data_IF_622512729137
#
_entry.id   IF_622512729137
#
_cell.length_a   1.000
_cell.length_b   1.000
_cell.length_c   1.000
_cell.angle_alpha   90.00
_cell.angle_beta   90.00
_cell.angle_gamma   90.00
#
_symmetry.space_group_name_H-M   'P 1'
#
loop_
_entity.id
_entity.type
_entity.pdbx_description
1 polymer ?
#
# COMPACT_ATOMS: atom_id res chain seq x y z
N UNK A 1 -0.35 -20.01 6.74
CA UNK A 1 -0.52 -18.41 6.68
C UNK A 1 -1.53 -17.89 7.64
N UNK A 2 -0.65 -17.08 8.39
CA UNK A 2 -1.26 -16.04 9.87
C UNK A 2 -2.17 -15.23 9.20
N UNK A 3 -3.54 -14.98 9.97
CA UNK A 3 -3.91 -13.77 9.62
C UNK A 3 -3.57 -12.30 9.95
N UNK A 4 -3.67 -11.32 9.03
CA UNK A 4 -3.08 -9.95 9.08
C UNK A 4 -3.78 -9.38 9.70
N UNK A 5 -2.80 -8.89 10.95
CA UNK A 5 -3.10 -7.71 11.72
C UNK A 5 -2.46 -6.34 11.44
N UNK A 6 -3.34 -5.14 11.55
CA UNK A 6 -2.92 -4.02 11.40
C UNK A 6 -2.80 -3.17 13.12
N UNK A 7 -1.99 -2.48 12.77
CA UNK A 7 -2.07 -1.04 13.53
C UNK A 7 -2.06 -0.32 13.36
N UNK A 8 -3.73 0.42 13.31
CA UNK A 8 -4.30 1.88 13.09
C UNK A 8 -4.66 1.65 11.39
N UNK A 9 -4.88 3.05 11.26
CA UNK A 9 -5.19 3.23 10.02
C UNK A 9 -5.52 5.40 9.56
N UNK A 10 -5.16 5.50 8.49
CA UNK A 10 -5.40 7.31 8.58
C UNK A 10 -5.71 7.66 7.09
N UNK A 11 -6.39 8.84 7.04
CA UNK A 11 -6.59 9.11 5.71
C UNK A 11 -5.97 10.09 5.70
N UNK A 12 -5.09 9.62 4.24
CA UNK A 12 -4.09 10.50 3.65
C UNK A 12 -4.66 10.92 2.51
N UNK A 13 -3.18 11.57 2.17
CA UNK A 13 -3.62 12.31 0.76
C UNK A 13 -2.34 12.72 -0.47
N UNK A 14 -1.36 12.07 0.12
CA UNK A 14 -0.78 12.38 -0.84
C UNK A 14 0.44 10.95 -0.97
N UNK A 15 -0.16 9.96 -0.66
CA UNK A 15 0.75 8.61 -0.67
C UNK A 15 -0.09 7.63 -1.79
N UNK A 16 -1.11 8.59 -2.20
CA UNK A 16 -1.71 7.52 -3.50
C UNK A 16 -1.88 8.98 -4.75
N UNK A 17 -1.06 9.56 -5.72
CA UNK A 17 -1.22 11.04 -6.12
C UNK A 17 -2.87 10.60 -7.12
N UNK A 18 -3.47 12.13 -6.19
CA UNK A 18 -5.04 12.64 -6.81
C UNK A 18 -6.19 11.73 -6.30
N UNK A 19 -5.78 10.69 -5.17
CA UNK A 19 -6.90 9.99 -4.50
C UNK A 19 -6.93 10.46 -3.04
N UNK A 20 -7.70 9.98 -2.25
CA UNK A 20 -7.90 10.02 -0.76
C UNK A 20 -8.47 8.90 -0.99
N UNK A 21 -7.46 8.58 0.22
CA UNK A 21 -6.86 7.29 0.98
C UNK A 21 -7.16 7.26 2.05
N UNK A 22 -7.54 5.74 2.62
CA UNK A 22 -7.54 5.09 3.46
C UNK A 22 -6.28 4.44 3.33
N UNK A 23 -5.19 4.67 4.26
CA UNK A 23 -3.99 3.81 4.61
C UNK A 23 -4.17 3.33 5.37
N UNK A 24 -4.19 1.40 6.23
CA UNK A 24 -3.81 0.98 6.96
C UNK A 24 -2.47 0.41 6.66
N UNK A 25 -2.48 0.18 8.42
CA UNK A 25 -0.59 -0.14 8.75
C UNK A 25 -0.86 -1.56 8.81
N UNK A 26 -0.38 -2.36 8.29
CA UNK A 26 -0.79 -3.78 8.66
C UNK A 26 0.95 -4.62 8.76
N UNK A 27 1.03 -4.83 10.29
CA UNK A 27 2.30 -5.33 11.29
C UNK A 27 2.74 -7.10 10.18
N UNK A 28 3.49 -6.94 10.82
CA UNK A 28 4.63 -8.63 10.87
C UNK A 28 5.82 -8.31 9.83
N UNK A 29 5.92 -6.96 9.07
CA UNK A 29 6.61 -6.72 7.63
C UNK A 29 7.54 -7.63 7.82
N UNK A 30 7.93 -8.44 6.67
CA UNK A 30 8.69 -9.50 6.63
C UNK A 30 10.20 -8.57 6.07
N UNK A 31 10.40 -7.28 5.26
CA UNK A 31 11.36 -6.82 4.70
C UNK A 31 12.72 -6.40 5.91
N UNK A 32 11.68 -5.58 6.88
CA UNK A 32 12.91 -5.05 8.21
C UNK A 32 13.47 -4.34 7.16
N UNK A 33 13.39 -3.16 7.07
CA UNK A 33 14.85 -2.42 5.84
C UNK A 33 15.11 -1.21 6.52
N UNK A 34 16.40 -1.35 6.86
CA UNK A 34 17.29 -0.92 7.54
C UNK A 34 17.03 0.87 7.53
N UNK A 35 16.60 1.60 9.05
CA UNK A 35 16.48 3.31 8.71
C UNK A 35 15.06 2.70 7.73
N UNK A 36 14.37 2.53 8.41
CA UNK A 36 12.62 2.01 8.06
C UNK A 36 11.83 2.89 9.46
N UNK A 37 10.93 4.14 9.03
CA UNK A 37 10.37 5.02 9.80
C UNK A 37 9.50 4.02 10.33
N UNK A 38 8.87 2.99 9.97
CA UNK A 38 7.82 2.03 10.63
C UNK A 38 8.18 0.47 11.18
N UNK A 39 9.17 0.73 11.72
CA UNK A 39 9.68 -0.53 12.63
C UNK A 39 8.40 -0.75 13.98
N UNK A 40 7.86 -0.03 13.99
CA UNK A 40 6.50 -0.64 14.69
C UNK A 40 5.86 -1.68 14.04
N UNK A 41 5.70 -1.24 12.90
CA UNK A 41 5.13 -3.01 11.93
C UNK A 41 5.67 -4.20 11.95
N UNK A 42 7.06 -4.03 12.36
CA UNK A 42 7.91 -5.63 12.22
C UNK A 42 7.40 -6.67 13.19
N UNK A 43 6.83 -6.07 14.19
CA UNK A 43 6.24 -7.57 15.14
C UNK A 43 4.59 -7.70 14.68
N UNK A 44 4.43 -8.79 14.74
CA UNK A 44 3.30 -9.33 14.43
C UNK A 44 2.46 -8.90 15.62
N UNK A 45 1.34 -7.59 15.46
CA UNK A 45 0.54 -7.52 16.53
C UNK A 45 -0.63 -6.55 15.55
N UNK A 46 -1.49 -6.13 17.10
CA UNK A 46 -2.69 -5.68 16.41
C UNK A 46 -4.22 -6.40 16.38
N UNK A 47 -5.21 -5.71 15.83
CA UNK A 47 -6.51 -6.60 15.18
C UNK A 47 -6.44 -7.40 14.31
N UNK A 48 -7.30 -8.23 13.59
CA UNK A 48 -7.57 -8.61 12.73
C UNK A 48 -7.82 -8.28 11.57
N UNK A 49 -7.11 -7.96 10.63
CA UNK A 49 -7.46 -6.69 9.85
C UNK A 49 -8.77 -6.99 9.08
N UNK A 50 -9.04 -8.37 8.40
CA UNK A 50 -9.94 -8.77 7.59
C UNK A 50 -11.56 -9.02 8.67
N UNK A 51 -11.59 -9.06 9.24
CA UNK A 51 -12.91 -8.68 10.87
C UNK A 51 -12.82 -7.40 11.00
N UNK A 52 -11.74 -6.75 10.36
CA UNK A 52 -12.99 -5.10 10.70
C UNK A 52 -12.66 -4.12 10.15
N UNK A 53 -12.24 -4.99 8.71
CA UNK A 53 -12.20 -4.19 7.12
C UNK A 53 -13.16 -3.34 7.07
N UNK A 54 -14.61 -4.04 6.60
CA UNK A 54 -15.76 -3.52 6.11
C UNK A 54 -16.03 -2.58 7.28
N UNK A 55 -15.94 -2.78 8.53
CA UNK A 55 -16.38 -1.61 9.26
C UNK A 55 -15.86 -0.48 9.36
N UNK A 56 -13.79 -0.63 8.74
CA UNK A 56 -13.61 0.75 8.91
C UNK A 56 -14.02 1.43 7.47
N UNK A 57 -14.12 0.71 6.63
CA UNK A 57 -14.36 1.42 5.48
C UNK A 57 -15.38 1.84 5.15
N UNK A 58 -16.79 1.53 6.25
CA UNK A 58 -18.19 1.77 5.80
C UNK A 58 -18.00 3.52 6.42
N UNK A 59 -17.33 3.61 7.37
CA UNK A 59 -17.23 5.17 8.34
C UNK A 59 -16.72 5.83 7.12
N UNK A 60 -15.73 5.60 6.40
CA UNK A 60 -15.18 6.64 5.53
C UNK A 60 -15.44 6.10 3.86
N UNK A 61 -16.58 5.44 3.55
CA UNK A 61 -16.73 5.39 1.83
C UNK A 61 -16.70 6.45 1.12
N UNK A 62 -17.85 7.67 2.00
CA UNK A 62 -17.99 8.98 1.35
C UNK A 62 -16.90 9.59 1.31
N UNK A 63 -16.13 9.53 2.05
CA UNK A 63 -14.62 10.86 1.70
C UNK A 63 -13.35 10.18 1.18
N UNK A 64 -13.40 8.81 1.21
CA UNK A 64 -11.95 8.57 0.27
C UNK A 64 -12.41 7.90 -1.33
N UNK A 65 -11.64 7.96 -1.95
CA UNK A 65 -11.70 6.96 -3.18
C UNK A 65 -10.65 6.24 -3.11
N UNK A 66 -9.79 5.64 -2.13
CA UNK A 66 -8.83 4.21 -2.68
C UNK A 66 -8.63 3.80 -0.81
N UNK A 67 -8.67 2.36 -1.16
CA UNK A 67 -7.95 1.76 0.29
C UNK A 67 -6.39 1.66 -0.40
N UNK A 68 -5.79 1.88 0.35
CA UNK A 68 -4.25 1.58 0.69
C UNK A 68 -3.75 0.65 1.53
N UNK A 69 -2.94 -0.58 1.50
CA UNK A 69 -2.28 -1.76 2.66
C UNK A 69 -1.14 -1.22 2.09
N UNK A 70 -0.68 -0.55 3.45
CA UNK A 70 0.66 -0.73 3.63
C UNK A 70 1.34 -1.88 4.33
N UNK A 71 1.75 -2.51 3.42
CA UNK A 71 2.50 -3.99 3.66
C UNK A 71 0.91 -5.06 3.49
N UNK A 72 1.52 -6.60 3.97
CA UNK A 72 0.15 -7.54 4.14
C UNK A 72 0.48 -8.60 3.25
N UNK A 73 1.49 -8.63 1.75
CA UNK A 73 1.84 -9.53 0.96
C UNK A 73 2.32 -10.61 1.33
N UNK A 74 2.61 -10.73 2.63
CA UNK A 74 2.91 -11.91 3.20
C UNK A 74 1.41 -12.84 3.49
N UNK A 75 0.33 -12.57 3.54
CA UNK A 75 -0.57 -13.17 3.16
C UNK A 75 -1.54 -12.66 1.81
N UNK A 76 -1.39 -12.84 0.80
CA UNK A 76 -2.35 -12.43 -0.50
C UNK A 76 -3.43 -12.69 -0.38
N UNK A 77 -4.27 -13.89 -0.20
CA UNK A 77 -5.10 -13.94 -0.15
C UNK A 77 -6.26 -13.32 0.54
N UNK A 78 -5.56 -13.12 2.01
CA UNK A 78 -6.35 -12.30 2.68
C UNK A 78 -6.66 -10.65 1.93
N UNK A 79 -5.47 -10.25 1.25
CA UNK A 79 -5.30 -8.80 0.29
C UNK A 79 -6.39 -8.83 -0.73
N UNK A 80 -6.61 -9.78 -1.15
CA UNK A 80 -7.85 -10.37 -2.33
C UNK A 80 -8.58 -9.89 -1.74
N UNK A 81 -8.78 -10.78 -0.92
CA UNK A 81 -10.37 -10.94 -0.41
C UNK A 81 -10.92 -9.08 -0.26
N UNK A 82 -9.85 -8.32 0.59
CA UNK A 82 -9.96 -7.17 0.53
C UNK A 82 -10.26 -6.34 -0.29
N UNK A 83 -9.32 -6.42 -1.21
CA UNK A 83 -9.39 -5.65 -2.35
C UNK A 83 -10.60 -6.00 -3.31
N UNK A 84 -11.22 -6.96 -3.53
CA UNK A 84 -12.67 -7.10 -4.41
C UNK A 84 -14.14 -6.54 -2.83
N UNK A 85 -13.90 -6.55 -1.90
CA UNK A 85 -14.63 -6.17 -0.74
C UNK A 85 -14.60 -4.43 -1.06
N UNK A 86 -13.23 -3.95 -1.03
CA UNK A 86 -13.00 -2.33 -1.24
C UNK A 86 -14.17 -2.32 -3.24
N UNK A 87 -13.67 -3.16 -3.88
CA UNK A 87 -14.01 -2.68 -5.34
C UNK A 87 -15.72 -2.86 -5.56
N UNK A 88 -16.45 -3.41 -4.61
CA UNK A 88 -17.79 -3.24 -4.37
C UNK A 88 -18.37 -2.05 -3.95
N UNK A 89 -17.14 -1.24 -2.85
CA UNK A 89 -17.75 -0.09 -2.69
C UNK A 89 -17.17 1.16 -4.10
N UNK A 90 -16.83 0.57 -4.97
CA UNK A 90 -16.23 1.79 -6.09
C UNK A 90 -15.10 2.35 -5.38
N UNK A 91 -14.29 1.66 -4.79
CA UNK A 91 -13.02 2.06 -4.23
C UNK A 91 -12.09 1.72 -5.40
N UNK A 92 -10.68 2.29 -5.27
CA UNK A 92 -9.33 1.85 -5.82
C UNK A 92 -8.73 0.97 -4.99
N UNK A 93 -8.01 0.12 -4.82
CA UNK A 93 -6.81 -0.31 -4.48
C UNK A 93 -5.26 -0.16 -4.60
N UNK A 94 -4.71 0.14 -3.29
CA UNK A 94 -3.32 -0.20 -3.68
C UNK A 94 -2.59 -0.80 -2.29
N UNK A 95 -1.25 -1.13 -2.89
CA UNK A 95 -0.18 -1.21 -1.89
C UNK A 95 0.61 -1.27 -1.88
N UNK A 96 1.40 -1.02 -0.94
CA UNK A 96 2.57 -0.35 -0.23
C UNK A 96 3.79 -1.41 0.02
N UNK A 97 4.52 -2.31 -1.03
CA UNK A 97 5.03 -3.12 -0.73
C UNK A 97 7.15 -3.07 -0.69
N UNK A 98 7.60 -3.49 0.12
CA UNK A 98 8.97 -3.77 0.46
C UNK A 98 9.73 -4.51 -0.65
N UNK A 99 8.63 -5.94 -1.62
CA UNK A 99 9.27 -6.47 -3.03
C UNK A 99 9.93 -5.13 -4.03
N UNK A 100 11.16 -5.65 -4.59
CA UNK A 100 11.43 -5.22 -5.24
C UNK A 100 11.23 -5.00 -6.91
N UNK A 101 9.78 -5.81 -7.08
CA UNK A 101 9.60 -6.07 -8.56
C UNK A 101 7.75 -6.39 -8.72
N UNK A 102 7.34 -6.00 -9.30
CA UNK A 102 5.86 -6.61 -8.97
C UNK A 102 5.82 -7.66 -9.52
N UNK A 103 6.66 -8.06 -10.35
CA UNK A 103 6.40 -9.78 -10.51
C UNK A 103 7.05 -10.66 -9.03
N UNK A 104 7.80 -10.07 -8.31
CA UNK A 104 7.63 -10.80 -7.07
C UNK A 104 6.34 -10.82 -6.14
N UNK A 105 5.18 -10.46 -6.34
CA UNK A 105 3.63 -10.79 -5.98
C UNK A 105 3.09 -11.68 -6.85
N UNK A 106 2.29 -12.17 -5.84
CA UNK A 106 0.85 -13.38 -6.79
C UNK A 106 0.89 -12.01 -7.81
N UNK A 107 0.10 -13.36 -9.05
CA UNK A 107 -0.62 -12.76 -9.71
C UNK A 107 -2.02 -12.44 -9.51
N UNK A 108 -2.45 -13.08 -8.87
CA UNK A 108 -4.26 -12.65 -8.18
C UNK A 108 -4.32 -11.54 -7.95
N UNK A 109 -2.81 -11.03 -6.82
CA UNK A 109 -2.94 -10.02 -6.17
C UNK A 109 -2.61 -9.00 -6.85
N UNK A 110 -1.84 -8.69 -8.02
CA UNK A 110 -1.59 -7.78 -8.56
C UNK A 110 -3.08 -7.37 -9.55
N UNK A 111 -3.55 -8.54 -10.12
CA UNK A 111 -4.77 -8.19 -10.73
C UNK A 111 -6.11 -7.54 -10.17
N UNK A 112 -6.22 -7.74 -8.90
CA UNK A 112 -6.68 -6.79 -8.22
C UNK A 112 -6.22 -5.46 -7.15
N UNK A 113 -5.31 -4.59 -8.03
CA UNK A 113 -4.40 -3.55 -7.28
C UNK A 113 -4.41 -2.73 -8.60
N UNK A 114 -4.78 -1.67 -8.49
CA UNK A 114 -4.90 -0.52 -9.18
C UNK A 114 -3.80 0.80 -8.84
N UNK A 115 -2.85 0.63 -7.88
CA UNK A 115 -1.67 0.89 -7.97
C UNK A 115 -0.82 0.30 -6.78
N UNK A 116 0.84 0.01 -7.32
CA UNK A 116 1.74 -0.76 -6.83
C UNK A 116 2.51 0.21 -6.35
N UNK A 117 3.44 0.14 -5.15
CA UNK A 117 4.37 0.70 -4.63
C UNK A 117 5.29 -0.54 -4.74
N UNK A 118 6.20 -0.41 -5.22
CA UNK A 118 7.40 -1.48 -5.17
C UNK A 118 8.82 -0.54 -4.84
N UNK A 119 9.73 -1.25 -4.50
CA UNK A 119 11.14 -1.25 -3.39
C UNK A 119 11.05 -1.17 -1.99
N UNK A 120 11.67 -2.14 -1.77
CA UNK A 120 12.58 -1.76 -0.31
C UNK A 120 13.15 -0.45 0.03
N UNK A 121 12.50 0.04 1.37
CA UNK A 121 13.27 1.35 2.20
C UNK A 121 14.65 1.21 2.00
N UNK A 122 15.41 2.38 1.02
CA UNK A 122 17.13 2.30 1.35
C UNK A 122 17.05 3.59 1.58
N UNK A 123 17.98 3.60 2.50
CA UNK A 123 17.76 5.36 3.35
C UNK A 123 19.13 6.16 2.60
N UNK A 124 20.05 5.63 2.07
CA UNK A 124 21.07 6.29 1.12
C UNK A 124 20.46 6.51 -0.13
N UNK A 125 18.87 6.08 -0.87
CA UNK A 125 18.02 6.66 -2.08
C UNK A 125 17.26 7.30 -1.44
N UNK A 126 16.10 7.39 -0.34
CA UNK A 126 15.71 7.56 0.24
C UNK A 126 14.00 7.44 0.03
N UNK A 127 13.00 7.84 0.04
CA UNK A 127 11.74 7.55 -0.51
C UNK A 127 11.01 8.17 -1.56
N UNK A 128 9.57 8.49 -2.29
CA UNK A 128 9.79 8.28 -3.29
C UNK A 128 9.72 9.91 -4.03
N UNK A 129 9.72 10.62 -3.12
CA UNK A 129 9.65 11.73 -3.03
C UNK A 129 11.28 12.64 -3.43
N UNK A 130 12.29 11.41 -3.45
CA UNK A 130 13.99 12.07 -4.26
C UNK A 130 14.08 11.04 -5.12
N UNK A 131 14.67 11.90 -5.91
CA UNK A 131 15.04 12.10 -7.71
C UNK A 131 15.91 10.67 -7.23
N UNK A 132 16.51 10.53 -6.68
CA UNK A 132 17.17 8.87 -6.54
C UNK A 132 17.24 7.94 -6.10
N UNK A 133 15.93 8.05 -5.49
CA UNK A 133 14.80 6.66 -5.07
C UNK A 133 14.83 5.96 -5.70
N UNK A 134 15.09 4.32 -5.30
CA UNK A 134 15.05 3.07 -5.73
C UNK A 134 13.55 2.82 -5.88
N UNK A 135 12.41 3.80 -5.01
CA UNK A 135 11.21 2.88 -4.80
C UNK A 135 10.53 3.48 -6.06
N UNK A 136 9.73 2.85 -6.62
CA UNK A 136 8.68 3.03 -8.11
C UNK A 136 7.43 3.18 -7.60
N UNK A 137 6.66 3.40 -7.73
CA UNK A 137 4.73 3.90 -7.76
C UNK A 137 4.53 3.61 -9.34
N UNK A 138 3.33 2.61 -9.27
CA UNK A 138 2.80 2.13 -10.86
C UNK A 138 1.46 2.82 -10.71
N UNK A 139 0.51 2.93 -11.71
CA UNK A 139 -0.80 2.84 -11.71
C UNK A 139 -1.46 2.45 -13.11
N UNK A 140 -1.77 1.46 -12.93
CA UNK A 140 -3.04 0.61 -14.13
C UNK A 140 -3.47 1.47 -14.94
N UNK A 141 -3.20 1.29 -16.01
CA UNK A 141 -4.05 2.05 -17.05
C UNK A 141 -3.70 1.77 -18.28
N UNK A 142 -4.45 0.71 -17.96
CA UNK A 142 -4.32 -0.81 -19.69
C UNK A 142 -2.99 -1.65 -19.41
N UNK A 143 -2.51 -1.11 -18.93
CA UNK A 143 -0.70 -1.13 -18.58
C UNK A 143 -0.21 -0.63 -17.61
N UNK A 144 0.85 -1.05 -16.72
CA UNK A 144 1.43 -0.99 -15.54
C UNK A 144 2.42 0.52 -15.92
N UNK A 145 2.19 2.15 -15.26
CA UNK A 145 2.69 3.01 -15.47
C UNK A 145 3.15 3.86 -14.57
N UNK A 146 4.78 3.67 -14.66
CA UNK A 146 5.46 4.29 -13.95
C UNK A 146 5.05 6.23 -13.33
N UNK A 147 4.21 6.54 -12.39
CA UNK A 147 3.98 7.58 -12.12
C UNK A 147 4.73 7.96 -10.83
N UNK A 148 6.15 7.63 -10.92
CA UNK A 148 6.84 7.88 -9.43
C UNK A 148 7.29 9.40 -9.73
N UNK A 149 7.40 10.01 -11.29
CA UNK A 149 7.58 11.30 -10.90
C UNK A 149 6.39 12.15 -10.57
N UNK A 150 5.35 12.08 -10.36
CA UNK A 150 4.28 12.88 -9.26
C UNK A 150 4.68 13.24 -7.83
N UNK A 151 5.43 12.22 -7.56
CA UNK A 151 6.03 12.35 -6.08
C UNK A 151 7.31 13.53 -5.76
N UNK A 152 8.01 14.07 -6.83
CA UNK A 152 9.09 14.84 -6.76
C UNK A 152 8.86 15.48 -7.77
N UNK A 153 7.32 16.00 -8.17
CA UNK A 153 7.05 17.67 -8.83
C UNK A 153 7.33 18.80 -7.95
N UNK A 154 7.75 18.67 -6.34
CA UNK A 154 7.53 19.81 -5.34
C UNK A 154 9.32 20.15 -5.74
N UNK A 155 9.57 19.64 -6.13
CA UNK A 155 11.17 19.69 -6.31
C UNK A 155 11.81 20.96 -6.96
N UNK A 156 10.71 21.14 -7.86
CA UNK A 156 10.86 21.94 -8.91
C UNK A 156 10.42 23.33 -8.95
N UNK A 157 10.47 23.67 -7.70
CA UNK A 157 9.68 25.46 -7.89
C UNK A 157 10.43 26.18 -6.94
#
# INVERSE_FOLDING_TARGET
MNKLKYLGYSIVFQEIPEEVTLAINVSGCPHRCEGCHSKYLWEYKGEYLTDDFTSIVNKYTDLITCVCFMGGEQNDLELIKMCSMAHRYGLKTALYTGCDSIQDLSFDLVANLDYVKIGHYDERCGGLDNINTNQRMFKWEDEWKDITYMFQRKVNK
#
